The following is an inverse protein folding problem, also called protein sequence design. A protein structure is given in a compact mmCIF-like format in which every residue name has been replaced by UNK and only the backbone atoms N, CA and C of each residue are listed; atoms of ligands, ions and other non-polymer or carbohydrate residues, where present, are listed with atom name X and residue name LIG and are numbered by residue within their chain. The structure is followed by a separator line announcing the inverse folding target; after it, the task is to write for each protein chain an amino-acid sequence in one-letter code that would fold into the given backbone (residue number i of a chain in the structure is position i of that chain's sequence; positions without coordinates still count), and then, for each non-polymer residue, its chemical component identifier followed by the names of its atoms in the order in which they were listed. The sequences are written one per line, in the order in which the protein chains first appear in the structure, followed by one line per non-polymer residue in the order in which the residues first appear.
data_IF_074403929001
#
_entry.id   IF_074403929001
#
_cell.length_a   1.000
_cell.length_b   1.000
_cell.length_c   1.000
_cell.angle_alpha   90.00
_cell.angle_beta   90.00
_cell.angle_gamma   90.00
#
_symmetry.space_group_name_H-M   'P 1'
#
loop_
_entity.id
_entity.type
_entity.pdbx_description
1 polymer ?
#
# COMPACT_ATOMS: atom_id res chain seq x y z
N UNK A 1 -2.45 3.25 -14.59
CA UNK A 1 -3.08 1.85 -14.21
C UNK A 1 -2.54 1.97 -12.67
N UNK A 2 -3.11 1.74 -11.38
CA UNK A 2 -2.89 1.70 -10.31
C UNK A 2 -2.41 0.37 -9.93
N UNK A 3 -1.68 -0.17 -8.98
CA UNK A 3 -1.29 -1.50 -8.78
C UNK A 3 -1.94 -1.89 -7.32
N UNK A 4 -2.39 -3.26 -7.20
CA UNK A 4 -2.80 -3.61 -6.47
C UNK A 4 -2.54 -5.02 -5.92
N UNK A 5 -1.94 -5.90 -5.24
CA UNK A 5 -1.84 -7.39 -5.35
C UNK A 5 -2.35 -7.95 -4.16
N UNK A 6 -3.24 -8.60 -3.47
CA UNK A 6 -3.69 -9.38 -2.52
C UNK A 6 -2.86 -10.97 -2.44
N UNK A 7 -2.01 -11.13 -1.91
CA UNK A 7 -1.36 -12.37 -1.65
C UNK A 7 -2.15 -13.29 -0.48
N UNK A 8 -2.33 -14.27 -0.64
CA UNK A 8 -2.68 -15.53 0.30
C UNK A 8 -3.89 -14.55 1.34
N UNK A 9 -4.59 -14.11 1.24
CA UNK A 9 -5.55 -13.17 1.13
C UNK A 9 -5.36 -12.52 2.71
N UNK A 10 -3.79 -11.94 2.93
CA UNK A 10 -3.20 -11.34 4.16
C UNK A 10 -2.49 -10.32 3.93
N UNK A 11 -1.17 -10.35 2.96
CA UNK A 11 -0.84 -9.38 2.70
C UNK A 11 -0.90 -8.29 1.53
N UNK A 12 -1.46 -7.14 1.51
CA UNK A 12 -1.37 -6.39 0.23
C UNK A 12 -0.07 -5.65 -0.96
N UNK A 13 0.41 -5.52 -1.71
CA UNK A 13 1.41 -5.60 -2.25
C UNK A 13 0.75 -4.12 -3.12
N UNK A 14 0.93 -2.90 -3.29
CA UNK A 14 0.77 -1.75 -2.98
C UNK A 14 -0.66 -1.13 -2.69
N UNK A 15 -0.91 0.06 -2.86
CA UNK A 15 -2.47 0.50 -2.58
C UNK A 15 -2.70 1.81 -3.08
N UNK A 16 -2.62 1.52 -4.86
CA UNK A 16 -3.02 2.91 -5.32
C UNK A 16 -4.11 3.69 -5.21
N UNK A 17 -4.53 5.22 -5.95
CA UNK A 17 -5.52 5.58 -5.59
C UNK A 17 -6.93 4.68 -5.58
N UNK A 18 -7.05 4.06 -6.57
CA UNK A 18 -8.56 3.77 -6.83
C UNK A 18 -8.84 2.74 -5.67
N UNK A 19 -7.68 2.35 -4.73
CA UNK A 19 -7.97 1.70 -3.54
C UNK A 19 -8.18 2.30 -2.72
N UNK A 20 -8.41 3.28 -2.48
CA UNK A 20 -9.04 4.62 -1.17
C UNK A 20 -10.45 4.17 -0.98
N UNK A 21 -10.28 3.53 0.45
CA UNK A 21 -11.17 3.57 1.40
C UNK A 21 -12.13 1.70 0.81
N UNK A 22 -11.51 1.08 0.19
CA UNK A 22 -11.86 -0.46 -0.86
C UNK A 22 -10.69 -1.62 -0.03
N UNK A 23 -9.81 -0.97 0.25
CA UNK A 23 -8.86 -1.97 0.75
C UNK A 23 -9.19 -2.27 2.49
N UNK A 24 -10.01 -1.89 3.21
CA UNK A 24 -10.30 -2.47 4.42
C UNK A 24 -11.05 -3.31 4.42
N UNK A 25 -11.54 -3.49 3.77
CA UNK A 25 -13.29 -4.20 3.54
C UNK A 25 -12.11 -6.03 3.14
N UNK A 26 -10.85 -6.10 2.75
CA UNK A 26 -10.05 -7.12 2.74
C UNK A 26 -8.77 -7.62 3.96
N UNK A 27 -8.99 -6.46 5.11
CA UNK A 27 -8.56 -6.64 6.23
C UNK A 27 -7.09 -7.57 6.05
N UNK A 28 -6.19 -6.85 5.30
CA UNK A 28 -4.92 -7.19 5.49
C UNK A 28 -3.92 -7.18 6.33
N UNK A 29 -3.18 -7.82 6.77
CA UNK A 29 -2.27 -8.01 8.21
C UNK A 29 -1.12 -6.88 7.72
N UNK A 30 -0.59 -6.41 6.75
CA UNK A 30 0.34 -5.78 6.37
C UNK A 30 -0.22 -5.30 4.69
N UNK A 31 0.81 -4.02 4.44
CA UNK A 31 0.91 -3.30 3.55
C UNK A 31 2.18 -3.49 2.59
N UNK A 32 2.98 -3.11 2.07
CA UNK A 32 3.78 -3.36 1.30
C UNK A 32 4.00 -2.60 0.00
N UNK A 33 4.65 -1.35 0.21
CA UNK A 33 4.87 -0.38 -1.18
C UNK A 33 5.65 -0.76 -2.08
N UNK A 34 6.20 -0.76 -3.23
CA UNK A 34 7.04 -0.64 -4.15
C UNK A 34 7.92 0.58 -4.15
N UNK A 35 6.92 1.46 -3.62
CA UNK A 35 7.53 3.19 -3.84
C UNK A 35 6.20 4.37 -3.43
N UNK A 36 6.83 5.37 -3.79
CA UNK A 36 5.73 6.52 -3.08
C UNK A 36 5.08 7.02 -3.91
N UNK A 37 5.08 6.35 -5.14
CA UNK A 37 3.79 7.26 -6.51
C UNK A 37 2.54 6.77 -5.95
N UNK A 38 1.40 7.93 -6.86
CA UNK A 38 0.49 7.94 -6.09
C UNK A 38 -0.44 6.77 -6.90
N UNK A 39 0.03 5.86 -7.52
CA UNK A 39 -0.21 5.11 -8.45
C UNK A 39 -0.12 3.45 -7.63
N UNK A 40 0.50 3.93 -6.37
CA UNK A 40 1.48 2.72 -5.75
C UNK A 40 0.85 2.64 -4.10
N UNK A 41 0.55 4.01 -3.78
CA UNK A 41 0.33 4.57 -2.16
C UNK A 41 -1.01 5.16 -2.10
N UNK A 42 -1.32 5.90 -3.06
CA UNK A 42 -2.44 7.00 -3.12
C UNK A 42 -4.01 6.67 -2.26
N UNK A 43 -4.05 4.92 -2.30
CA UNK A 43 -4.80 4.33 -1.54
C UNK A 43 -4.85 4.52 -0.14
N UNK A 44 -3.72 5.06 0.41
CA UNK A 44 -3.22 5.24 1.96
C UNK A 44 -3.42 6.49 2.30
N UNK A 45 -3.95 7.83 1.85
CA UNK A 45 -3.82 8.72 1.88
C UNK A 45 -4.44 9.26 2.96
N UNK A 46 -5.50 8.57 3.85
CA UNK A 46 -6.03 8.55 5.08
C UNK A 46 -5.58 7.69 6.34
N UNK A 47 -4.32 6.72 5.94
CA UNK A 47 -3.72 6.04 6.61
C UNK A 47 -3.72 4.74 6.33
N UNK A 48 -3.58 3.51 7.38
CA UNK A 48 -4.04 2.26 7.03
C UNK A 48 -4.42 1.80 8.61
N UNK A 49 -4.83 0.83 8.73
CA UNK A 49 -5.35 0.07 9.99
C UNK A 49 -4.43 -0.66 10.51
N UNK A 50 -3.78 -1.41 9.83
CA UNK A 50 -2.12 -2.26 9.73
C UNK A 50 -1.22 -1.86 9.62
N UNK A 51 0.25 -2.49 9.49
CA UNK A 51 1.40 -2.43 9.43
C UNK A 51 1.72 -1.65 8.62
N UNK A 52 2.23 -0.87 7.57
CA UNK A 52 2.85 -0.48 6.04
C UNK A 52 4.50 -0.39 6.42
N UNK A 53 5.23 -1.19 5.15
CA UNK A 53 6.24 -1.78 5.29
C UNK A 53 6.59 -0.56 3.80
N UNK A 54 7.90 -0.09 3.93
CA UNK A 54 8.54 0.62 2.47
C UNK A 54 9.64 0.91 2.70
N UNK A 55 10.32 0.93 1.24
CA UNK A 55 12.02 0.95 1.44
C UNK A 55 12.27 2.91 2.20
N UNK A 56 12.94 2.70 2.56
CA UNK A 56 13.87 3.91 3.00
C UNK A 56 14.53 4.52 1.64
N UNK A 57 14.02 5.71 1.33
CA UNK A 57 15.02 6.27 0.01
C UNK A 57 16.47 6.25 0.69
N UNK A 58 17.13 6.19 -0.37
CA UNK A 58 18.72 5.74 0.06
C UNK A 58 18.92 7.38 -0.21
N UNK A 59 18.91 8.28 0.83
CA UNK A 59 19.91 9.42 1.63
C UNK A 59 20.73 9.35 0.25
N UNK A 60 21.24 10.14 -0.43
CA UNK A 60 23.11 10.61 -0.59
C UNK A 60 22.76 11.48 0.59
N UNK A 61 24.07 11.24 1.52
CA UNK A 61 24.60 12.39 2.44
C UNK A 61 24.76 13.54 2.04
#
# INVERSE_FOLDING_TARGET
MHSCVLVEGRVLVDCGADWLSKFEAFEPEAIVLTHAHPDHAGGLKHGAPCKVYARLKHGTA
#
